data_IF_707370073847
#
_entry.id   IF_707370073847
#
_cell.length_a   1.000
_cell.length_b   1.000
_cell.length_c   1.000
_cell.angle_alpha   90.00
_cell.angle_beta   90.00
_cell.angle_gamma   90.00
#
_symmetry.space_group_name_H-M   'P 1'
#
loop_
_entity.id
_entity.type
_entity.pdbx_description
1 polymer ?
#
# COMPACT_ATOMS: atom_id res chain seq x y z
N UNK A 1 41.33 -56.93 54.74
CA UNK A 1 42.04 -54.97 54.66
C UNK A 1 40.88 -54.45 53.90
N UNK A 2 39.24 -54.71 54.31
CA UNK A 2 38.27 -53.71 54.05
C UNK A 2 38.99 -52.14 53.94
N UNK A 3 38.03 -51.66 52.80
CA UNK A 3 37.65 -50.32 52.77
C UNK A 3 36.94 -50.29 51.90
N UNK A 4 35.15 -50.03 51.81
CA UNK A 4 34.26 -49.45 50.79
C UNK A 4 34.51 -47.99 50.98
N UNK A 5 34.24 -46.87 49.87
CA UNK A 5 33.68 -46.03 49.66
C UNK A 5 33.10 -45.40 48.32
N UNK A 6 31.42 -45.73 48.89
CA UNK A 6 30.27 -44.73 48.99
C UNK A 6 30.35 -43.83 47.62
N UNK A 7 28.82 -44.15 47.40
CA UNK A 7 28.20 -43.22 46.54
C UNK A 7 28.49 -41.54 46.70
N UNK A 8 28.83 -41.07 45.41
CA UNK A 8 28.07 -39.70 45.60
C UNK A 8 28.13 -39.37 43.90
N UNK A 9 26.61 -38.99 43.43
CA UNK A 9 26.17 -38.86 41.89
C UNK A 9 25.77 -37.22 42.13
N UNK A 10 26.56 -36.48 41.10
CA UNK A 10 25.77 -35.24 41.10
C UNK A 10 25.27 -35.42 40.21
N UNK A 11 23.97 -35.07 39.48
CA UNK A 11 22.90 -33.90 38.50
C UNK A 11 23.77 -34.31 36.98
N UNK A 12 22.94 -34.69 36.27
CA UNK A 12 22.54 -34.06 34.83
C UNK A 12 22.47 -32.82 35.21
N UNK A 13 23.01 -32.01 34.24
CA UNK A 13 23.09 -30.74 34.10
C UNK A 13 22.36 -30.38 32.59
N UNK A 14 21.07 -30.45 32.77
CA UNK A 14 20.32 -30.13 32.11
C UNK A 14 20.10 -28.85 31.29
N UNK A 15 20.99 -28.68 30.55
CA UNK A 15 20.50 -27.02 30.09
C UNK A 15 19.28 -27.11 29.53
N UNK A 16 18.30 -26.43 30.18
CA UNK A 16 17.08 -26.01 29.66
C UNK A 16 17.44 -24.81 28.74
N UNK A 17 17.86 -25.10 27.26
CA UNK A 17 17.55 -23.86 26.57
C UNK A 17 16.62 -23.35 26.17
N UNK A 18 15.89 -22.49 27.60
CA UNK A 18 14.91 -21.62 26.45
C UNK A 18 15.09 -20.79 25.47
N UNK A 19 14.81 -21.47 24.26
CA UNK A 19 14.27 -21.09 23.58
C UNK A 19 13.36 -19.56 23.51
N UNK A 20 13.84 -18.73 23.60
CA UNK A 20 13.28 -17.59 23.37
C UNK A 20 12.50 -17.41 21.97
N UNK A 21 11.29 -17.92 21.68
CA UNK A 21 10.47 -17.97 20.54
C UNK A 21 9.96 -17.03 21.16
N UNK A 22 10.89 -15.48 20.62
CA UNK A 22 10.02 -14.01 20.70
C UNK A 22 8.51 -14.68 19.74
N UNK A 23 7.72 -14.92 20.10
CA UNK A 23 6.20 -15.01 19.47
C UNK A 23 5.78 -13.51 18.72
N UNK A 24 6.21 -12.98 17.97
CA UNK A 24 5.87 -11.93 17.20
C UNK A 24 4.42 -11.65 17.96
N UNK A 25 3.53 -11.20 18.90
CA UNK A 25 2.11 -11.03 19.02
C UNK A 25 2.31 -9.74 18.16
N UNK A 26 0.94 -10.20 17.22
CA UNK A 26 0.44 -9.09 16.06
C UNK A 26 -0.08 -8.03 17.40
N UNK A 27 -0.25 -6.51 16.70
CA UNK A 27 -0.38 -5.47 17.22
C UNK A 27 -2.28 -5.67 17.83
N UNK A 28 -2.78 -6.75 17.60
CA UNK A 28 -4.66 -6.40 17.14
C UNK A 28 -4.51 -7.75 18.76
N UNK A 29 -3.17 -8.42 18.99
CA UNK A 29 -3.61 -9.52 19.98
C UNK A 29 -2.82 -9.51 21.38
N UNK A 30 -2.58 -8.28 21.43
CA UNK A 30 -1.67 -7.64 22.43
C UNK A 30 -3.01 -7.10 23.73
N UNK A 31 -2.53 -7.39 24.59
CA UNK A 31 -3.68 -6.49 26.10
C UNK A 31 -2.77 -5.51 26.14
N UNK A 32 -4.22 -4.73 26.94
CA UNK A 32 -3.92 -3.69 27.31
C UNK A 32 -2.94 -3.08 28.06
N UNK A 33 -2.33 -3.94 28.76
CA UNK A 33 -1.20 -3.39 29.21
C UNK A 33 0.17 -3.36 28.59
N UNK A 34 0.31 -4.58 27.86
CA UNK A 34 1.20 -4.64 26.61
C UNK A 34 1.40 -3.45 25.55
N UNK A 35 0.29 -2.78 25.22
CA UNK A 35 -0.41 -1.59 24.21
C UNK A 35 0.56 -0.44 25.18
N UNK A 36 -0.11 -0.35 26.00
CA UNK A 36 0.50 0.68 26.90
C UNK A 36 1.86 0.90 27.48
N UNK A 37 3.22 -0.82 27.38
CA UNK A 37 4.01 -0.58 27.32
C UNK A 37 4.75 -0.18 26.26
N UNK A 38 4.33 -0.47 24.95
CA UNK A 38 4.29 -0.83 23.32
C UNK A 38 4.73 1.02 23.30
N UNK A 39 3.29 1.64 23.73
CA UNK A 39 3.17 2.94 23.25
C UNK A 39 4.60 4.07 23.83
N UNK A 40 5.09 3.33 25.08
CA UNK A 40 5.92 4.07 26.09
C UNK A 40 7.30 4.03 25.09
N UNK A 41 7.42 3.35 24.70
CA UNK A 41 8.99 2.59 23.83
C UNK A 41 9.16 3.35 22.35
N UNK A 42 7.66 3.78 21.64
CA UNK A 42 8.45 4.63 20.43
C UNK A 42 7.65 5.78 20.47
N UNK A 43 8.41 6.86 19.91
CA UNK A 43 7.59 8.45 19.29
C UNK A 43 6.56 7.67 18.23
N UNK A 44 5.45 6.85 18.84
CA UNK A 44 4.73 6.83 17.58
C UNK A 44 3.42 7.79 17.18
N UNK A 45 4.09 8.33 15.83
CA UNK A 45 2.52 9.54 15.69
C UNK A 45 1.13 9.07 16.06
N UNK A 46 0.82 9.58 16.91
CA UNK A 46 -0.92 9.06 17.27
C UNK A 46 -1.67 9.71 15.95
N UNK A 47 -1.99 9.03 15.20
CA UNK A 47 -3.04 9.85 14.45
C UNK A 47 -4.36 9.89 14.90
N UNK A 48 -4.49 11.09 14.85
CA UNK A 48 -5.85 11.87 15.28
C UNK A 48 -6.53 12.35 14.01
N UNK A 49 -7.84 11.74 13.37
CA UNK A 49 -8.68 12.04 12.51
C UNK A 49 -9.39 13.08 13.03
N UNK A 50 -9.36 14.37 12.07
CA UNK A 50 -9.79 15.85 12.30
C UNK A 50 -11.00 15.42 10.85
N UNK A 51 -12.72 15.36 11.28
CA UNK A 51 -13.61 15.38 10.52
C UNK A 51 -14.09 16.75 9.93
N UNK A 52 -13.23 17.93 10.70
CA UNK A 52 -13.12 19.22 10.37
C UNK A 52 -12.26 19.51 9.52
N UNK A 53 -11.20 18.67 8.95
CA UNK A 53 -10.45 19.12 8.01
C UNK A 53 -10.93 19.40 6.62
N UNK A 54 -10.52 20.33 5.60
CA UNK A 54 -11.08 20.32 4.63
C UNK A 54 -10.90 19.45 3.46
N UNK A 55 -11.37 18.71 2.97
CA UNK A 55 -11.50 17.63 1.86
C UNK A 55 -10.22 18.11 0.85
N UNK A 56 -9.09 17.54 0.67
CA UNK A 56 -8.05 17.30 -0.25
C UNK A 56 -8.23 16.91 -1.25
N UNK A 57 -8.11 17.38 -2.86
CA UNK A 57 -8.27 16.58 -3.87
C UNK A 57 -6.61 15.88 -4.27
N UNK A 58 -6.39 14.43 -3.51
CA UNK A 58 -5.21 14.06 -3.79
C UNK A 58 -4.87 13.68 -4.88
N UNK A 59 -5.93 13.31 -5.92
CA UNK A 59 -5.13 12.59 -6.90
C UNK A 59 -6.86 13.09 -8.20
N UNK A 60 -6.72 13.85 -8.98
CA UNK A 60 -7.42 14.25 -10.27
C UNK A 60 -7.57 13.27 -11.31
N UNK A 61 -8.17 12.61 -11.54
CA UNK A 61 -8.50 12.06 -13.41
C UNK A 61 -8.70 12.75 -14.10
N UNK A 62 -10.08 13.39 -13.94
CA UNK A 62 -10.39 14.29 -14.85
C UNK A 62 -12.04 15.38 -13.76
N UNK A 63 -12.58 15.86 -14.25
CA UNK A 63 -13.26 16.43 -13.75
C UNK A 63 -14.54 15.92 -12.79
N UNK A 64 -14.66 14.84 -13.57
CA UNK A 64 -16.59 14.03 -12.25
C UNK A 64 -15.17 12.74 -11.59
N UNK A 65 -14.09 12.22 -11.43
CA UNK A 65 -13.20 11.31 -11.02
C UNK A 65 -11.92 11.79 -10.48
N UNK A 66 -11.79 11.74 -9.37
CA UNK A 66 -10.61 12.00 -8.51
C UNK A 66 -10.70 11.31 -6.87
N UNK A 67 -9.72 11.48 -6.23
CA UNK A 67 -8.97 11.17 -4.75
C UNK A 67 -9.33 11.90 -4.14
N UNK A 68 -9.82 12.05 -3.27
CA UNK A 68 -9.87 12.79 -2.24
C UNK A 68 -9.37 12.51 -0.91
N UNK A 69 -8.46 12.85 0.25
CA UNK A 69 -7.69 13.00 1.38
C UNK A 69 -9.11 13.47 2.48
N UNK A 70 -9.25 12.72 3.77
CA UNK A 70 -10.45 13.20 4.55
C UNK A 70 -10.42 12.82 5.55
N UNK A 71 -10.93 13.22 6.61
CA UNK A 71 -10.67 12.73 8.39
C UNK A 71 -9.24 13.26 8.75
N UNK A 72 -8.12 13.72 7.94
CA UNK A 72 -7.11 13.67 7.79
C UNK A 72 -6.35 14.47 9.27
N UNK A 73 -4.46 14.02 9.70
CA UNK A 73 -3.87 15.08 10.27
C UNK A 73 -2.91 15.01 9.08
N UNK A 74 -2.37 16.14 8.59
CA UNK A 74 -1.50 16.39 7.74
C UNK A 74 -1.79 15.94 6.63
N UNK A 75 -1.19 14.78 6.25
CA UNK A 75 -1.16 14.25 4.85
C UNK A 75 -1.87 12.71 5.20
N UNK A 76 -2.16 12.22 6.84
CA UNK A 76 -2.39 10.87 7.08
C UNK A 76 -4.30 10.99 7.01
N UNK A 77 -4.66 10.34 6.45
CA UNK A 77 -6.06 10.42 6.93
C UNK A 77 -6.85 9.19 5.37
N UNK A 78 -8.12 9.17 5.90
CA UNK A 78 -9.53 8.45 5.00
C UNK A 78 -8.77 9.00 2.76
N UNK A 79 -8.64 7.79 2.82
CA UNK A 79 -8.69 8.22 1.01
C UNK A 79 -9.45 7.29 0.51
N UNK A 80 -10.64 8.08 -0.04
CA UNK A 80 -11.83 8.30 -0.85
C UNK A 80 -11.96 8.47 -2.29
N UNK A 81 -12.12 7.10 -2.86
CA UNK A 81 -12.57 7.64 -4.92
C UNK A 81 -14.01 8.65 -5.06
N UNK A 82 -13.67 9.09 -5.84
CA UNK A 82 -15.35 9.57 -6.09
C UNK A 82 -15.18 9.55 -7.17
N UNK A 83 -16.76 9.64 -8.01
CA UNK A 83 -16.91 9.75 -9.35
C UNK A 83 -18.85 10.38 -9.15
N UNK A 84 -18.39 11.80 -9.55
CA UNK A 84 -19.58 12.64 -9.36
C UNK A 84 -20.95 12.41 -10.36
N UNK A 85 -20.30 11.95 -11.35
CA UNK A 85 -21.22 11.37 -12.47
C UNK A 85 -22.41 10.11 -11.78
N UNK A 86 -21.58 9.06 -11.36
CA UNK A 86 -22.25 8.23 -10.81
C UNK A 86 -22.75 7.57 -9.18
N UNK A 87 -22.52 9.17 -8.57
CA UNK A 87 -22.99 9.49 -7.30
C UNK A 87 -22.24 8.31 -6.10
N UNK A 88 -20.84 8.03 -6.32
CA UNK A 88 -19.57 7.12 -6.21
C UNK A 88 -18.43 8.05 -4.53
N UNK A 89 -18.46 7.63 -4.05
CA UNK A 89 -18.38 7.96 -2.53
C UNK A 89 -17.36 6.78 -2.16
N UNK A 90 -16.17 6.52 -2.16
CA UNK A 90 -15.98 4.74 -1.77
C UNK A 90 -14.48 5.36 -0.92
N UNK A 91 -14.30 4.95 -0.09
CA UNK A 91 -13.11 4.66 1.24
C UNK A 91 -12.22 3.77 0.74
N UNK A 92 -11.45 3.74 0.10
CA UNK A 92 -10.22 2.53 -0.25
C UNK A 92 -9.48 2.58 0.89
N UNK A 93 -8.33 3.51 1.76
CA UNK A 93 -7.59 3.01 2.60
C UNK A 93 -7.69 4.48 3.56
N UNK A 94 -6.85 3.70 4.75
CA UNK A 94 -6.46 4.82 5.54
C UNK A 94 -4.59 5.09 5.48
N UNK A 95 -4.49 6.30 5.38
CA UNK A 95 -3.01 6.27 5.14
C UNK A 95 -2.78 7.50 4.76
N UNK A 96 -1.08 7.86 4.21
CA UNK A 96 -0.91 8.89 3.52
C UNK A 96 -0.72 8.77 1.80
N UNK A 97 -1.44 9.14 0.99
CA UNK A 97 -1.20 8.47 -0.28
C UNK A 97 0.39 9.12 -1.25
N UNK A 98 0.91 9.93 -0.44
CA UNK A 98 2.32 10.57 -0.91
C UNK A 98 3.15 9.95 -0.41
N UNK A 99 3.41 8.03 0.77
CA UNK A 99 3.53 7.65 0.59
C UNK A 99 4.26 6.62 -0.26
N UNK A 100 3.41 6.56 -1.30
CA UNK A 100 3.76 6.23 -3.11
C UNK A 100 4.08 7.51 -3.64
N UNK A 101 5.42 7.21 -4.34
CA UNK A 101 5.74 8.31 -4.63
C UNK A 101 6.51 7.43 -6.56
N UNK A 102 5.75 6.77 -6.51
CA UNK A 102 5.69 6.31 -8.49
C UNK A 102 4.91 7.16 -9.38
N UNK A 103 4.91 6.93 -10.24
CA UNK A 103 4.16 7.47 -11.30
C UNK A 103 2.21 7.08 -11.45
N UNK A 104 1.35 7.42 -11.51
CA UNK A 104 0.02 6.85 -11.25
C UNK A 104 -0.51 7.36 -12.74
N UNK A 105 -1.27 6.51 -13.50
CA UNK A 105 -1.73 6.63 -14.85
C UNK A 105 -3.36 6.01 -14.97
N UNK A 106 -4.39 6.81 -14.95
CA UNK A 106 -5.76 6.41 -15.18
C UNK A 106 -6.33 6.84 -16.27
N UNK A 107 -6.00 5.86 -17.57
CA UNK A 107 -6.32 5.69 -18.69
C UNK A 107 -7.72 5.47 -19.19
N UNK A 108 -8.15 4.90 -18.57
CA UNK A 108 -9.73 4.47 -19.44
C UNK A 108 -10.40 5.33 -19.46
N UNK A 109 -10.93 5.22 -20.49
CA UNK A 109 -11.65 5.93 -21.11
C UNK A 109 -13.04 5.81 -20.70
N UNK A 110 -13.79 4.22 -20.29
CA UNK A 110 -14.68 4.01 -19.90
C UNK A 110 -15.38 4.09 -19.01
N UNK A 111 -13.87 4.52 -18.03
CA UNK A 111 -14.16 4.97 -16.41
C UNK A 111 -14.58 3.60 -16.02
N UNK A 112 -14.63 2.24 -16.40
CA UNK A 112 -14.41 1.25 -15.17
C UNK A 112 -13.56 0.83 -14.25
N UNK A 113 -12.45 1.34 -15.23
CA UNK A 113 -10.53 0.60 -14.56
C UNK A 113 -10.09 1.82 -13.46
N UNK A 114 -10.05 1.58 -12.52
CA UNK A 114 -9.33 2.50 -11.50
C UNK A 114 -8.09 1.71 -10.75
N UNK A 115 -7.07 2.28 -10.82
CA UNK A 115 -6.48 1.40 -10.14
C UNK A 115 -5.19 2.97 -9.22
N UNK A 116 -5.13 2.26 -7.76
CA UNK A 116 -4.66 3.38 -6.96
C UNK A 116 -3.52 2.75 -6.19
N UNK A 117 -2.10 3.06 -6.31
CA UNK A 117 -0.89 2.23 -5.58
C UNK A 117 -0.95 2.95 -4.09
N UNK A 118 -0.19 2.25 -3.07
CA UNK A 118 -0.12 2.51 -2.12
C UNK A 118 1.72 2.37 -1.77
N UNK A 119 2.20 2.92 -0.81
CA UNK A 119 3.27 2.02 -0.43
C UNK A 119 3.53 2.83 0.83
N UNK A 120 4.39 1.52 2.20
CA UNK A 120 4.78 2.12 3.16
C UNK A 120 6.34 2.82 3.14
N UNK A 121 5.78 4.18 4.09
CA UNK A 121 6.81 4.60 4.44
C UNK A 121 7.87 4.65 5.58
N UNK A 122 8.19 3.31 5.78
CA UNK A 122 8.69 3.00 7.29
C UNK A 122 9.68 1.96 6.75
N UNK A 123 10.47 1.73 7.47
CA UNK A 123 11.68 0.67 7.31
C UNK A 123 11.38 -0.32 7.41
N UNK A 124 11.42 -1.61 6.50
CA UNK A 124 11.63 -2.87 6.85
C UNK A 124 12.44 -3.89 7.03
N UNK A 125 12.32 -4.61 8.51
CA UNK A 125 12.62 -5.84 8.48
C UNK A 125 13.86 -6.31 7.56
N UNK A 126 14.18 -7.91 7.86
CA UNK A 126 15.08 -8.49 6.94
C UNK A 126 14.34 -9.01 5.86
N UNK A 127 12.79 -9.15 6.29
CA UNK A 127 12.01 -10.06 4.90
C UNK A 127 11.53 -8.96 4.12
N UNK A 128 11.61 -7.64 4.30
CA UNK A 128 11.19 -6.38 3.66
C UNK A 128 9.65 -6.38 3.69
N UNK A 129 8.88 -5.31 2.94
CA UNK A 129 7.51 -5.41 3.26
C UNK A 129 7.04 -5.34 1.79
N UNK A 130 5.98 -6.04 1.75
CA UNK A 130 5.40 -6.23 0.31
C UNK A 130 4.21 -5.18 0.62
N UNK A 131 4.05 -4.41 -0.94
CA UNK A 131 3.22 -2.92 -0.60
C UNK A 131 1.90 -3.64 -2.05
N UNK A 132 0.89 -2.98 -2.12
CA UNK A 132 -0.06 -3.42 -3.01
C UNK A 132 -0.48 -1.70 -3.04
N UNK A 133 -1.72 -1.77 -4.80
CA UNK A 133 -2.58 -1.25 -5.17
C UNK A 133 -3.64 -1.88 -4.97
N UNK A 134 -4.65 -0.60 -4.83
CA UNK A 134 -6.17 -0.97 -5.17
C UNK A 134 -6.50 -0.91 -6.68
N UNK A 135 -7.69 -2.30 -6.86
CA UNK A 135 -7.79 -1.66 -8.31
C UNK A 135 -9.28 -1.97 -8.16
N UNK A 136 -10.43 -1.68 -9.32
CA UNK A 136 -11.72 -1.15 -9.54
C UNK A 136 -11.94 -2.03 -10.70
N UNK A 137 -13.00 -2.66 -11.39
CA UNK A 137 -13.53 -2.97 -12.74
C UNK A 137 -14.85 -2.87 -12.33
N UNK A 138 -15.40 -1.94 -11.97
CA UNK A 138 -16.55 -1.59 -11.57
C UNK A 138 -17.12 0.03 -11.36
N UNK A 139 -16.31 0.71 -12.03
CA UNK A 139 -15.88 1.73 -11.58
C UNK A 139 -15.62 2.80 -10.63
N UNK A 140 -14.91 1.84 -9.91
CA UNK A 140 -14.49 2.29 -8.14
C UNK A 140 -15.93 2.01 -7.44
N UNK A 141 -16.69 1.25 -7.71
CA UNK A 141 -17.90 0.90 -6.78
C UNK A 141 -17.62 -0.50 -5.50
N UNK A 142 -16.55 -1.30 -5.89
CA UNK A 142 -15.48 -1.86 -5.19
C UNK A 142 -14.54 -1.76 -5.40
N UNK A 143 -13.05 -2.45 -4.45
CA UNK A 143 -11.86 -1.74 -4.65
C UNK A 143 -11.18 -4.09 -4.22
N UNK A 144 -10.34 -4.22 -5.08
CA UNK A 144 -9.28 -5.44 -4.41
C UNK A 144 -7.87 -4.89 -4.56
N UNK A 145 -7.72 -5.80 -3.76
CA UNK A 145 -5.80 -5.67 -3.70
C UNK A 145 -4.76 -6.51 -4.46
N UNK A 146 -4.00 -5.96 -5.04
CA UNK A 146 -2.93 -7.14 -5.35
C UNK A 146 -1.27 -5.84 -5.04
N UNK A 147 -0.30 -7.27 -4.91
CA UNK A 147 0.76 -7.09 -4.79
C UNK A 147 1.48 -6.69 -6.17
N UNK A 148 2.13 -5.38 -6.08
CA UNK A 148 3.28 -4.46 -7.04
C UNK A 148 4.75 -5.05 -6.65
N UNK A 149 4.86 -4.78 -5.60
CA UNK A 149 6.35 -4.30 -5.18
C UNK A 149 6.60 -5.27 -3.65
N UNK A 150 7.41 -6.40 -3.74
CA UNK A 150 7.56 -7.51 -2.78
C UNK A 150 9.12 -7.26 -2.23
N UNK A 151 8.81 -7.40 -0.76
CA UNK A 151 11.02 -7.61 -0.31
C UNK A 151 11.67 -6.40 -0.50
N UNK A 152 10.64 -4.98 -0.28
CA UNK A 152 11.29 -3.94 0.18
C UNK A 152 11.61 -3.27 1.19
N UNK A 153 13.21 -2.45 1.71
CA UNK A 153 13.52 -2.51 2.59
C UNK A 153 12.98 -0.69 2.53
N UNK A 154 13.04 -0.26 1.47
CA UNK A 154 12.27 1.43 2.17
C UNK A 154 11.23 1.40 0.95
N UNK A 155 10.04 0.87 1.07
CA UNK A 155 8.78 0.58 -0.04
C UNK A 155 8.74 2.06 -0.31
N UNK A 156 8.72 3.16 0.08
CA UNK A 156 7.95 4.47 -0.15
C UNK A 156 8.94 5.31 -1.35
N UNK A 157 10.34 4.80 -1.05
CA UNK A 157 11.36 5.15 -2.15
C UNK A 157 11.69 3.98 -3.20
N UNK A 158 11.28 3.04 -2.88
CA UNK A 158 11.75 2.20 -3.88
C UNK A 158 10.41 1.99 -4.93
N UNK A 159 9.57 2.65 -4.92
CA UNK A 159 8.22 3.11 -5.46
C UNK A 159 8.30 3.96 -6.40
N UNK A 160 9.25 4.80 -6.10
CA UNK A 160 9.57 5.78 -7.43
C UNK A 160 10.17 4.89 -8.77
N UNK A 161 10.46 3.51 -8.69
CA UNK A 161 11.03 2.86 -9.65
C UNK A 161 9.45 2.54 -10.55
N UNK A 162 8.68 3.05 -9.76
CA UNK A 162 7.15 2.31 -10.36
C UNK A 162 6.53 3.06 -11.84
N UNK A 163 6.15 3.08 -12.51
CA UNK A 163 5.10 3.57 -13.19
C UNK A 163 3.61 2.58 -13.21
N UNK A 164 1.98 3.11 -12.30
CA UNK A 164 1.12 1.97 -12.52
C UNK A 164 0.30 2.77 -13.51
N UNK A 165 -0.47 1.74 -14.36
CA UNK A 165 -1.71 2.51 -15.11
C UNK A 165 -2.63 1.43 -15.32
N UNK A 166 -4.00 2.31 -15.22
CA UNK A 166 -5.43 1.19 -15.54
C UNK A 166 -5.41 1.87 -17.27
N UNK A 167 -5.69 1.07 -18.06
CA UNK A 167 -6.20 1.44 -19.36
C UNK A 167 -7.58 0.61 -19.60
N UNK A 168 -8.09 0.45 -20.94
CA UNK A 168 -9.09 -0.11 -21.38
C UNK A 168 -8.69 -1.69 -20.92
N UNK A 169 -7.52 -1.70 -21.68
CA UNK A 169 -7.07 -3.27 -21.70
C UNK A 169 -6.53 -4.06 -20.45
N UNK A 170 -6.00 -3.51 -19.84
CA UNK A 170 -5.39 -3.96 -18.68
C UNK A 170 -4.93 -3.15 -17.51
N UNK A 171 -4.49 -3.35 -16.55
CA UNK A 171 -3.45 -2.57 -15.47
C UNK A 171 -2.21 -2.75 -15.94
N UNK A 172 -1.32 -1.93 -15.95
CA UNK A 172 0.05 -1.97 -16.50
C UNK A 172 1.32 -1.66 -15.39
N UNK A 173 1.99 -2.18 -14.88
CA UNK A 173 3.36 -1.93 -13.90
C UNK A 173 4.45 -2.15 -14.83
N UNK A 174 4.38 -1.25 -14.88
CA UNK A 174 6.16 -0.83 -15.47
C UNK A 174 7.13 -0.61 -13.90
N UNK A 175 8.29 -1.52 -14.05
CA UNK A 175 9.24 -1.48 -13.23
C UNK A 175 10.42 -1.28 -13.61
N UNK A 176 11.09 -0.36 -13.36
CA UNK A 176 12.24 0.67 -14.12
C UNK A 176 13.22 -0.33 -13.46
N UNK A 177 14.48 -0.54 -14.26
CA UNK A 177 15.23 -1.47 -14.13
C UNK A 177 16.85 -0.67 -13.75
N UNK A 178 17.48 -1.12 -12.67
CA UNK A 178 18.14 -0.57 -12.00
C UNK A 178 19.98 -0.61 -13.08
N UNK A 179 19.75 -1.33 -14.10
CA UNK A 179 20.49 -1.28 -15.42
C UNK A 179 19.90 -1.72 -16.90
N UNK A 180 19.90 -0.63 -17.32
CA UNK A 180 19.72 -0.19 -18.66
C UNK A 180 18.94 0.58 -19.13
N UNK A 181 18.01 1.31 -18.07
CA UNK A 181 17.18 2.14 -18.23
C UNK A 181 15.80 1.82 -18.92
N UNK A 182 15.74 0.57 -19.13
CA UNK A 182 14.40 0.10 -19.99
C UNK A 182 13.47 -0.30 -18.45
N UNK A 183 12.13 -0.72 -19.07
CA UNK A 183 11.73 -1.41 -18.19
C UNK A 183 10.69 -2.81 -18.15
N UNK A 184 10.93 -3.43 -17.18
CA UNK A 184 10.15 -4.17 -17.24
C UNK A 184 8.51 -4.22 -17.02
N UNK A 185 7.86 -4.85 -17.42
CA UNK A 185 6.14 -4.89 -17.77
C UNK A 185 5.03 -6.16 -17.03
N UNK A 186 4.20 -5.64 -16.04
CA UNK A 186 3.49 -7.00 -15.79
C UNK A 186 1.74 -6.06 -16.80
N UNK A 187 1.69 -7.01 -17.34
CA UNK A 187 -0.09 -6.48 -17.72
C UNK A 187 -0.80 -7.64 -16.82
N UNK A 188 -1.69 -7.43 -16.01
CA UNK A 188 -2.98 -7.80 -15.84
C UNK A 188 -4.53 -7.70 -16.49
N UNK A 189 -5.33 -8.54 -16.53
CA UNK A 189 -6.09 -8.50 -17.25
C UNK A 189 -7.71 -8.32 -16.89
N UNK A 190 -7.78 -6.79 -17.12
CA UNK A 190 -9.09 -6.18 -16.83
C UNK A 190 -10.57 -7.24 -17.28
N UNK A 191 -10.98 -7.77 -16.56
CA UNK A 191 -12.31 -8.47 -17.09
C UNK A 191 -13.16 -8.17 -15.94
N UNK A 192 -14.68 -7.84 -16.04
CA UNK A 192 -15.87 -7.83 -15.14
C UNK A 192 -15.85 -9.03 -14.06
N UNK A 193 -15.66 -9.27 -12.94
CA UNK A 193 -15.72 -10.49 -11.67
C UNK A 193 -14.59 -11.18 -12.11
N UNK A 194 -13.46 -10.90 -12.57
CA UNK A 194 -12.76 -11.38 -12.11
C UNK A 194 -11.76 -10.92 -10.84
N UNK A 195 -11.35 -12.24 -10.19
CA UNK A 195 -10.29 -10.97 -8.85
C UNK A 195 -8.76 -11.54 -9.58
N UNK A 196 -8.22 -10.71 -9.40
CA UNK A 196 -6.65 -10.73 -9.73
C UNK A 196 -5.78 -11.52 -9.25
N UNK A 197 -6.22 -11.64 -7.81
CA UNK A 197 -5.56 -12.38 -6.99
C UNK A 197 -6.00 -14.07 -6.78
N UNK A 198 -7.09 -14.81 -7.46
CA UNK A 198 -7.17 -15.80 -7.92
C UNK A 198 -6.65 -16.74 -9.26
N UNK A 199 -6.61 -18.13 -9.58
CA UNK A 199 -6.33 -18.64 -10.67
C UNK A 199 -7.87 -18.10 -11.58
N UNK A 200 -6.80 -17.61 -12.70
CA UNK A 200 -7.46 -16.94 -14.07
C UNK A 200 -8.74 -18.26 -14.67
N UNK A 201 -9.52 -18.08 -15.21
CA UNK A 201 -10.77 -18.59 -16.30
C UNK A 201 -9.64 -19.21 -17.21
N UNK A 202 -9.95 -20.12 -17.88
CA UNK A 202 -8.95 -21.01 -18.65
C UNK A 202 -8.80 -19.77 -20.20
N UNK A 203 -7.64 -19.94 -20.49
CA UNK A 203 -7.42 -18.41 -21.81
C UNK A 203 -7.29 -17.46 -21.54
N UNK A 204 -7.26 -16.89 -20.45
CA UNK A 204 -6.84 -16.06 -19.40
C UNK A 204 -5.31 -16.07 -18.62
N UNK A 205 -4.78 -14.79 -18.84
CA UNK A 205 -2.98 -14.88 -18.34
C UNK A 205 -3.07 -13.68 -18.13
N UNK A 206 -1.61 -13.54 -17.34
CA UNK A 206 -1.15 -12.30 -17.14
C UNK A 206 -0.28 -12.14 -18.53
N UNK A 207 0.23 -11.31 -18.97
CA UNK A 207 1.35 -10.68 -19.49
C UNK A 207 2.75 -9.90 -19.11
N UNK A 208 3.77 -10.47 -19.61
CA UNK A 208 5.16 -9.99 -19.01
C UNK A 208 5.83 -9.16 -20.02
N UNK A 209 6.54 -8.52 -20.55
CA UNK A 209 7.44 -7.64 -21.32
C UNK A 209 8.19 -6.66 -21.21
N UNK A 210 9.12 -6.67 -21.93
CA UNK A 210 10.05 -5.41 -21.65
C UNK A 210 9.26 -4.33 -22.53
N UNK A 211 9.64 -2.90 -22.13
CA UNK A 211 9.13 -1.83 -22.28
C UNK A 211 9.59 -1.19 -23.63
N UNK A 212 11.11 -1.63 -24.10
CA UNK A 212 11.96 -1.61 -25.17
C UNK A 212 11.00 -2.08 -26.43
N UNK A 213 10.18 -3.38 -25.96
CA UNK A 213 10.14 -4.24 -26.77
C UNK A 213 8.64 -4.08 -27.26
N UNK A 214 7.68 -2.98 -27.05
CA UNK A 214 6.41 -2.69 -27.18
C UNK A 214 6.47 -0.81 -26.81
N UNK A 215 7.61 0.05 -27.29
CA UNK A 215 7.82 1.22 -27.06
C UNK A 215 6.86 2.21 -27.19
N UNK A 216 5.54 1.90 -27.83
CA UNK A 216 3.80 2.91 -27.77
C UNK A 216 3.42 3.03 -26.77
N UNK A 217 3.45 2.05 -25.94
CA UNK A 217 2.27 1.45 -24.51
C UNK A 217 2.66 2.71 -23.69
N UNK A 218 3.74 3.13 -22.92
CA UNK A 218 3.93 3.89 -21.90
C UNK A 218 3.30 5.22 -22.43
N UNK A 219 3.79 5.81 -23.46
CA UNK A 219 3.50 6.96 -24.18
C UNK A 219 2.34 7.77 -24.33
N UNK A 220 1.23 6.11 -24.55
CA UNK A 220 0.50 6.46 -24.93
C UNK A 220 -0.93 6.58 -23.86
N UNK A 221 -0.21 6.25 -22.23
CA UNK A 221 -1.23 6.56 -21.86
C UNK A 221 -1.04 7.51 -20.40
N UNK A 222 -1.99 8.46 -20.62
CA UNK A 222 -2.18 9.59 -19.82
C UNK A 222 -3.53 9.73 -18.95
N UNK A 223 -3.48 10.45 -17.69
CA UNK A 223 -4.65 10.39 -17.23
C UNK A 223 -4.86 11.70 -17.97
N UNK A 224 -6.37 11.76 -18.23
CA UNK A 224 -7.63 13.30 -18.51
C UNK A 224 -6.95 14.42 -18.51
N UNK A 225 -6.57 14.52 -16.46
CA UNK A 225 -6.11 15.65 -16.07
C UNK A 225 -5.00 15.93 -16.02
N UNK A 226 -3.99 15.08 -16.45
CA UNK A 226 -2.48 15.06 -16.62
C UNK A 226 -1.94 15.14 -15.47
N UNK A 227 -2.19 14.90 -14.43
CA UNK A 227 -1.91 14.19 -13.24
C UNK A 227 -1.12 12.73 -13.01
N UNK A 228 0.06 13.19 -12.57
CA UNK A 228 0.71 11.60 -12.54
C UNK A 228 1.44 11.23 -11.06
N UNK A 229 0.83 11.68 -10.10
CA UNK A 229 1.50 11.67 -8.98
C UNK A 229 0.88 12.19 -7.89
N UNK A 230 0.49 11.62 -6.81
CA UNK A 230 -0.71 12.06 -5.39
C UNK A 230 0.59 13.16 -4.92
N UNK A 231 -0.71 14.17 -4.99
CA UNK A 231 0.04 15.48 -3.84
C UNK A 231 -1.00 15.45 -2.51
N UNK A 232 -0.45 16.40 -1.97
CA UNK A 232 -0.84 16.68 -0.36
C UNK A 232 -0.62 18.06 0.20
N UNK A 233 -1.54 18.68 0.48
CA UNK A 233 -1.08 20.01 1.48
C UNK A 233 -1.26 19.80 2.77
N UNK A 234 0.12 19.91 3.69
CA UNK A 234 0.39 19.37 4.29
C UNK A 234 0.00 20.08 5.52
N UNK A 235 0.12 21.84 4.84
CA UNK A 235 -0.67 22.99 5.74
C UNK A 235 -2.27 23.25 6.13
N UNK A 236 -2.53 22.39 5.02
CA UNK A 236 -4.16 22.16 5.08
C UNK A 236 -4.69 21.72 6.64
N UNK A 237 -5.15 22.47 7.77
CA UNK A 237 -5.66 21.48 8.88
C UNK A 237 -7.54 22.15 9.25
N UNK A 238 -8.19 21.73 10.19
CA UNK A 238 -9.36 21.98 10.58
C UNK A 238 -9.15 23.72 10.66
N UNK A 239 -10.45 24.33 10.51
CA UNK A 239 -10.02 26.33 10.83
C UNK A 239 -10.42 25.71 12.85
N UNK A 240 -9.60 26.17 13.60
CA UNK A 240 -9.35 26.04 14.90
C UNK A 240 -10.73 26.29 15.24
N UNK A 241 -11.49 25.38 16.13
CA UNK A 241 -12.90 25.90 16.80
C UNK A 241 -12.60 26.75 17.64
N UNK A 242 -12.73 28.16 17.39
CA UNK A 242 -12.44 28.79 17.79
C UNK A 242 -13.64 28.83 19.29
N UNK A 243 -12.50 28.37 20.50
CA UNK A 243 -13.65 28.43 22.06
C UNK A 243 -14.82 29.47 22.17
N UNK A 244 -16.09 28.87 22.72
CA UNK A 244 -17.04 29.62 22.83
C UNK A 244 -16.22 31.17 23.78
N UNK A 245 -16.53 31.79 23.33
CA UNK A 245 -16.22 33.48 24.55
C UNK A 245 -17.22 33.29 25.03
#
# INVERSE_FOLDING_TARGET
MAMGMKRLAPASLLIAALTLAGCQTDYEDMTAAQHAAYSRTGNLYTYKPDPNAPVQVTYRIDEHRFVTLENYDRCYGDNYYNDTQRGIHEKIWTGEPTDYRGRLVIADPSGMNVVLPTARNSLCGDRGCTNLFAYSTDSGRTFRWLDYMKYSFRPSEDSEKFTIAAANDGIYVFQKRVYGGDYTVSKYPLMSGIDLSRPYPAGVHDESFMASKRPDVLPSLHTPSGQDHYTCDASLRAPNLTTPQ
#
